data_IF_764833055938
#
_entry.id   IF_764833055938
#
_cell.length_a   1.000
_cell.length_b   1.000
_cell.length_c   1.000
_cell.angle_alpha   90.00
_cell.angle_beta   90.00
_cell.angle_gamma   90.00
#
_symmetry.space_group_name_H-M   'P 1'
#
loop_
_entity.id
_entity.type
_entity.pdbx_description
1 polymer ?
#
# COMPACT_ATOMS: atom_id res chain seq x y z
N UNK A 1 -32.33 30.80 -24.42
CA UNK A 1 -32.86 29.45 -23.91
C UNK A 1 -32.00 27.97 -24.51
N UNK A 2 -31.18 27.95 -25.39
CA UNK A 2 -30.19 26.83 -25.99
C UNK A 2 -29.07 26.79 -25.04
N UNK A 3 -28.74 27.87 -24.17
CA UNK A 3 -27.53 28.36 -23.23
C UNK A 3 -28.46 27.49 -21.70
N UNK A 4 -29.62 27.32 -21.32
CA UNK A 4 -29.68 27.12 -20.26
C UNK A 4 -29.75 25.38 -20.73
N UNK A 5 -30.23 24.71 -21.74
CA UNK A 5 -30.16 23.34 -21.94
C UNK A 5 -28.44 22.58 -22.05
N UNK A 6 -27.92 23.56 -22.80
CA UNK A 6 -26.85 23.05 -22.39
C UNK A 6 -26.06 22.81 -21.27
N UNK A 7 -26.25 23.88 -20.22
CA UNK A 7 -25.71 23.69 -19.11
C UNK A 7 -26.51 22.38 -17.82
N UNK A 8 -27.39 22.61 -18.40
CA UNK A 8 -28.31 21.33 -17.48
C UNK A 8 -27.22 19.95 -18.69
N UNK A 9 -26.62 19.75 -19.47
CA UNK A 9 -26.98 18.39 -20.23
C UNK A 9 -25.49 18.62 -19.68
N UNK A 10 -24.52 19.51 -19.80
CA UNK A 10 -23.32 19.38 -18.97
C UNK A 10 -23.22 19.18 -17.49
N UNK A 11 -23.80 19.66 -16.61
CA UNK A 11 -24.28 19.32 -15.24
C UNK A 11 -24.58 17.87 -15.24
N UNK A 12 -25.94 17.08 -16.22
CA UNK A 12 -26.31 16.24 -15.73
C UNK A 12 -24.93 15.02 -16.01
N UNK A 13 -23.73 15.20 -17.07
CA UNK A 13 -22.76 14.42 -17.39
C UNK A 13 -21.91 14.42 -16.19
N UNK A 14 -21.39 15.59 -15.87
CA UNK A 14 -20.26 15.47 -14.38
C UNK A 14 -20.96 14.88 -13.25
N UNK A 15 -22.80 14.61 -13.25
CA UNK A 15 -23.30 14.28 -12.59
C UNK A 15 -23.07 12.54 -12.43
N UNK A 16 -22.98 12.39 -13.67
CA UNK A 16 -23.12 11.23 -14.23
C UNK A 16 -21.56 10.69 -13.98
N UNK A 17 -20.63 11.20 -14.09
CA UNK A 17 -19.46 10.79 -13.90
C UNK A 17 -18.40 10.80 -12.54
N UNK A 18 -19.47 11.94 -12.00
CA UNK A 18 -19.15 11.87 -10.44
C UNK A 18 -19.66 10.53 -9.55
N UNK A 19 -20.72 10.33 -10.13
CA UNK A 19 -20.92 8.60 -9.27
C UNK A 19 -20.77 8.00 -10.33
N UNK A 20 -20.29 7.52 -11.76
CA UNK A 20 -19.73 6.40 -12.05
C UNK A 20 -18.15 6.16 -11.65
N UNK A 21 -17.74 6.79 -11.70
CA UNK A 21 -15.85 7.22 -11.52
C UNK A 21 -15.66 6.34 -10.33
N UNK A 22 -15.89 6.64 -9.58
CA UNK A 22 -15.62 5.61 -8.30
C UNK A 22 -15.70 4.35 -8.02
N UNK A 23 -16.99 3.45 -9.34
CA UNK A 23 -17.24 2.50 -9.19
C UNK A 23 -16.80 1.99 -10.82
N UNK A 24 -15.21 2.58 -11.24
CA UNK A 24 -14.93 2.15 -12.27
C UNK A 24 -13.68 1.62 -11.98
N UNK A 25 -12.90 0.47 -12.46
CA UNK A 25 -11.53 0.21 -11.91
C UNK A 25 -10.80 0.65 -12.43
N UNK A 26 -10.89 1.66 -13.56
CA UNK A 26 -10.02 2.65 -14.26
C UNK A 26 -9.44 3.62 -13.45
N UNK A 27 -9.61 3.97 -12.44
CA UNK A 27 -9.38 5.06 -11.19
C UNK A 27 -8.60 4.16 -10.18
N UNK A 28 -8.82 2.79 -10.01
CA UNK A 28 -8.37 2.37 -8.99
C UNK A 28 -6.79 2.13 -8.65
N UNK A 29 -6.10 2.69 -7.90
CA UNK A 29 -5.11 2.87 -7.21
C UNK A 29 -5.41 1.10 -6.19
N UNK A 30 -4.67 0.04 -7.19
CA UNK A 30 -4.62 -0.88 -6.82
C UNK A 30 -5.29 -1.04 -5.15
N UNK A 31 -6.11 -2.38 -5.52
CA UNK A 31 -6.55 -3.15 -4.06
C UNK A 31 -5.75 -2.82 -2.96
N UNK A 32 -5.99 -1.49 -1.88
CA UNK A 32 -5.02 -1.42 -0.34
C UNK A 32 -5.52 -2.12 0.41
N UNK A 33 -7.08 -2.98 -0.12
CA UNK A 33 -7.49 -3.84 0.19
C UNK A 33 -7.80 -4.88 0.27
N UNK A 34 -6.37 -5.84 -0.75
CA UNK A 34 -6.12 -6.89 -0.65
C UNK A 34 -5.03 -7.08 0.93
N UNK A 35 -6.15 -7.34 1.63
CA UNK A 35 -5.59 -8.26 2.92
C UNK A 35 -4.67 -9.55 2.28
N UNK A 36 -3.56 -9.20 2.52
CA UNK A 36 -2.68 -10.68 2.13
C UNK A 36 -2.92 -11.80 2.82
N UNK A 37 -3.96 -12.52 2.29
CA UNK A 37 -4.20 -13.72 2.79
C UNK A 37 -3.41 -15.09 2.80
N UNK A 38 -2.08 -14.63 1.68
CA UNK A 38 -0.87 -15.68 2.02
C UNK A 38 -0.22 -15.86 3.21
N UNK A 39 0.25 -14.63 3.92
CA UNK A 39 0.38 -14.33 5.52
C UNK A 39 -0.23 -14.79 6.59
N UNK A 40 0.53 -16.04 6.64
CA UNK A 40 -0.11 -16.79 8.45
C UNK A 40 0.25 -15.86 9.07
N UNK A 41 -0.76 -15.45 9.56
CA UNK A 41 -0.72 -14.57 10.64
C UNK A 41 -0.18 -14.61 12.05
N UNK A 42 0.07 -15.97 12.26
CA UNK A 42 0.87 -16.87 13.57
C UNK A 42 1.68 -15.67 13.71
N UNK A 43 1.53 -15.13 15.31
CA UNK A 43 3.27 -14.67 15.44
C UNK A 43 3.89 -15.62 16.62
N UNK A 44 4.97 -16.14 15.54
CA UNK A 44 5.81 -17.16 15.61
C UNK A 44 6.94 -16.98 17.05
N UNK A 45 6.39 -16.26 17.92
CA UNK A 45 7.12 -15.85 19.36
C UNK A 45 7.60 -17.13 19.89
N UNK A 46 9.17 -17.04 20.05
CA UNK A 46 10.08 -18.09 20.63
C UNK A 46 11.04 -19.00 19.22
N UNK A 47 10.62 -18.98 18.01
CA UNK A 47 11.04 -19.61 17.28
C UNK A 47 12.86 -18.66 17.04
N UNK A 48 13.22 -19.38 16.21
CA UNK A 48 15.03 -19.05 15.91
C UNK A 48 14.21 -18.53 14.46
N UNK A 49 14.96 -17.02 14.70
CA UNK A 49 14.87 -15.69 13.91
C UNK A 49 15.79 -16.35 12.22
N UNK A 50 15.30 -16.24 11.54
CA UNK A 50 15.09 -16.65 10.31
C UNK A 50 16.19 -15.99 9.44
N UNK A 51 17.53 -16.44 8.94
CA UNK A 51 18.59 -15.53 8.04
C UNK A 51 17.88 -14.46 7.58
N UNK A 52 18.56 -13.77 8.46
CA UNK A 52 18.41 -11.74 7.74
C UNK A 52 19.65 -11.60 6.85
N UNK A 53 19.38 -10.56 5.39
CA UNK A 53 20.58 -10.15 5.18
C UNK A 53 19.90 -8.68 4.71
N UNK A 54 20.03 -7.63 6.02
CA UNK A 54 19.30 -6.24 5.77
C UNK A 54 20.33 -5.20 5.91
N UNK A 55 20.04 -4.58 5.31
CA UNK A 55 20.64 -3.09 5.10
C UNK A 55 20.10 -2.32 6.46
N UNK A 56 21.34 -1.34 6.72
CA UNK A 56 20.98 -0.67 7.78
C UNK A 56 21.08 1.02 7.20
N UNK A 57 20.67 1.86 7.95
CA UNK A 57 20.31 3.20 7.35
C UNK A 57 22.09 3.50 7.00
N UNK A 58 22.91 3.27 7.65
CA UNK A 58 24.26 3.79 6.46
C UNK A 58 24.81 2.92 5.90
N UNK A 59 23.75 1.99 4.70
CA UNK A 59 23.90 1.20 3.79
C UNK A 59 24.83 -0.20 4.26
N UNK A 60 25.34 -0.49 5.38
CA UNK A 60 26.02 -1.67 5.27
C UNK A 60 24.90 -2.72 5.59
N UNK A 61 25.96 -4.01 5.33
CA UNK A 61 24.66 -5.05 5.44
C UNK A 61 24.81 -5.31 6.76
N UNK A 62 23.63 -6.19 7.57
CA UNK A 62 23.40 -6.49 9.01
C UNK A 62 22.85 -8.01 8.74
N UNK A 63 23.76 -8.70 9.83
CA UNK A 63 23.27 -10.21 9.47
C UNK A 63 22.61 -10.71 10.76
N UNK A 64 22.35 -11.65 10.70
CA UNK A 64 21.47 -12.26 12.25
C UNK A 64 22.45 -11.74 13.27
N UNK A 65 23.23 -12.63 13.06
CA UNK A 65 25.08 -12.41 14.60
C UNK A 65 25.45 -11.33 14.92
N UNK A 66 25.20 -10.20 13.89
CA UNK A 66 25.49 -8.61 14.61
C UNK A 66 24.01 -8.10 15.44
N UNK A 67 22.77 -8.67 15.34
CA UNK A 67 21.98 -8.63 15.99
C UNK A 67 21.37 -8.86 17.60
N UNK A 68 21.90 -10.47 17.62
CA UNK A 68 21.93 -11.36 19.08
C UNK A 68 22.51 -10.34 19.88
N UNK A 69 21.79 -10.19 20.86
CA UNK A 69 22.25 -10.07 22.64
C UNK A 69 21.85 -8.26 22.80
N UNK A 70 21.55 -7.34 21.17
CA UNK A 70 21.02 -6.47 21.33
C UNK A 70 19.43 -5.67 21.10
N UNK A 71 18.71 -4.76 21.47
CA UNK A 71 17.63 -4.79 21.57
C UNK A 71 17.32 -4.18 19.98
N UNK A 72 16.72 -4.44 19.04
CA UNK A 72 16.57 -4.33 17.68
C UNK A 72 15.02 -3.33 17.62
N UNK A 73 15.52 -2.15 16.74
CA UNK A 73 14.11 -1.62 16.72
C UNK A 73 14.21 -1.93 14.88
N UNK A 74 12.98 -2.03 14.36
CA UNK A 74 12.97 -2.56 12.81
C UNK A 74 11.53 -1.78 12.62
N UNK A 75 11.77 -1.30 11.23
CA UNK A 75 11.10 -0.84 10.32
C UNK A 75 10.68 -0.80 9.40
N UNK A 76 9.60 -1.59 8.88
CA UNK A 76 8.55 -2.05 7.81
C UNK A 76 8.21 -0.63 6.62
N UNK A 77 9.20 -0.03 5.87
CA UNK A 77 8.54 0.44 4.58
C UNK A 77 8.31 0.33 3.87
N UNK A 78 6.86 0.58 3.00
CA UNK A 78 6.66 0.27 1.75
C UNK A 78 7.35 0.78 0.99
N UNK A 79 8.39 0.36 0.13
CA UNK A 79 8.91 1.07 -1.10
C UNK A 79 7.89 1.00 -1.86
N UNK A 80 7.36 2.47 -2.67
CA UNK A 80 6.44 2.91 -3.90
C UNK A 80 7.28 2.74 -4.46
N UNK A 81 7.34 1.88 -5.76
CA UNK A 81 8.44 2.11 -6.89
C UNK A 81 7.27 2.77 -7.76
N UNK A 82 7.58 4.16 -7.85
CA UNK A 82 7.18 4.79 -9.07
C UNK A 82 7.25 5.01 -10.55
#
# INVERSE_FOLDING_TARGET
MILRSLATLVLMGLLGLNLGLPTSSMTYRGSEDKIRNDVTSELLVGQSLPPLGLIDFDGQSVTREDLLGHRVLMTFERSVDW
#
